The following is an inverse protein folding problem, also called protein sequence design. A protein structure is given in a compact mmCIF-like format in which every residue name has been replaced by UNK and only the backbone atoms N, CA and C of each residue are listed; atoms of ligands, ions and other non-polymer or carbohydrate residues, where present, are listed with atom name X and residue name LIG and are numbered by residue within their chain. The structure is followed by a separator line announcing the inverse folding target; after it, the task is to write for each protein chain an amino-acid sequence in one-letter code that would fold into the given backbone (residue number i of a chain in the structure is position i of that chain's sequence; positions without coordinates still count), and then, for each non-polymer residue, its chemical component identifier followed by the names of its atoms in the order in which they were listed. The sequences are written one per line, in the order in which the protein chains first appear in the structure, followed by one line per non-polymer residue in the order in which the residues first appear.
data_IF_320427275487
#
_entry.id   IF_320427275487
#
_cell.length_a   1.000
_cell.length_b   1.000
_cell.length_c   1.000
_cell.angle_alpha   90.00
_cell.angle_beta   90.00
_cell.angle_gamma   90.00
#
_symmetry.space_group_name_H-M   'P 1'
#
loop_
_entity.id
_entity.type
_entity.pdbx_description
1 polymer ?
#
# COMPACT_ATOMS: atom_id res chain seq x y z
N UNK A 1 -25.27 -5.61 27.03
CA UNK A 1 -24.37 -5.23 27.32
C UNK A 1 -24.03 -4.11 28.17
N UNK A 2 -23.28 -4.36 29.09
CA UNK A 2 -23.62 -3.59 30.04
C UNK A 2 -22.36 -2.25 30.03
N UNK A 3 -22.60 -1.38 31.31
CA UNK A 3 -21.93 0.19 30.78
C UNK A 3 -20.41 0.22 30.88
N UNK A 4 -20.08 -0.85 31.74
CA UNK A 4 -18.35 -1.47 31.85
C UNK A 4 -17.70 -2.52 30.75
N UNK A 5 -18.39 -2.74 29.76
CA UNK A 5 -18.36 -3.50 28.84
C UNK A 5 -17.90 -2.92 27.62
N UNK A 6 -18.79 -1.58 27.59
CA UNK A 6 -18.34 -0.53 26.38
C UNK A 6 -16.74 0.11 27.37
N UNK A 7 -16.80 0.49 28.14
CA UNK A 7 -15.77 0.71 28.42
C UNK A 7 -14.30 0.04 28.17
N UNK A 8 -14.67 -1.21 29.18
CA UNK A 8 -13.20 -2.22 29.01
C UNK A 8 -13.31 -2.43 26.92
N UNK A 9 -14.33 -2.63 26.41
CA UNK A 9 -13.87 -2.60 25.04
C UNK A 9 -13.43 -1.32 24.15
N UNK A 10 -13.58 -0.54 24.71
CA UNK A 10 -12.68 0.63 24.01
C UNK A 10 -11.44 0.97 24.89
N UNK A 11 -10.94 0.87 26.25
CA UNK A 11 -9.46 0.70 26.13
C UNK A 11 -8.92 -0.70 25.85
N UNK A 12 -9.53 -1.77 25.03
CA UNK A 12 -8.67 -2.79 24.57
C UNK A 12 -8.85 -2.43 23.07
N UNK A 13 -9.35 -1.87 22.33
CA UNK A 13 -9.26 -1.25 21.04
C UNK A 13 -8.00 -0.28 20.87
N UNK A 14 -8.06 0.44 22.13
CA UNK A 14 -6.64 1.70 22.22
C UNK A 14 -5.30 1.12 22.16
N UNK A 15 -5.35 -0.32 23.41
CA UNK A 15 -4.62 -0.89 23.29
C UNK A 15 -3.96 -1.43 21.96
N UNK A 16 -5.04 -1.98 21.15
CA UNK A 16 -4.78 -2.76 19.90
C UNK A 16 -4.38 -1.54 19.05
N UNK A 17 -5.08 -0.31 18.93
CA UNK A 17 -4.47 0.02 18.23
C UNK A 17 -3.20 1.16 18.35
N UNK A 18 -2.26 0.82 19.74
CA UNK A 18 -1.13 1.76 19.80
C UNK A 18 -0.16 0.19 19.31
N UNK A 19 -0.48 -0.74 19.72
CA UNK A 19 0.28 -2.48 19.29
C UNK A 19 0.36 -2.17 17.61
N UNK A 20 -0.62 -2.00 17.11
CA UNK A 20 -0.72 -2.15 15.89
C UNK A 20 0.69 -0.86 14.81
N UNK A 21 0.65 0.36 16.18
CA UNK A 21 1.64 1.62 15.37
C UNK A 21 2.46 1.17 15.94
N UNK A 22 3.35 0.81 16.84
CA UNK A 22 4.59 0.10 17.16
C UNK A 22 4.85 -0.73 16.65
N UNK A 23 3.78 -1.25 15.95
CA UNK A 23 4.47 -2.84 15.21
C UNK A 23 4.96 -1.95 13.81
N UNK A 24 4.27 -1.03 13.19
CA UNK A 24 4.83 -0.30 12.08
C UNK A 24 5.74 0.51 12.09
N UNK A 25 6.38 0.73 13.28
CA UNK A 25 7.39 1.47 13.64
C UNK A 25 9.01 0.56 13.73
N UNK A 26 8.04 -0.42 14.18
CA UNK A 26 9.74 -1.80 14.30
C UNK A 26 9.78 -2.20 12.78
N UNK A 27 8.49 -2.22 11.86
CA UNK A 27 8.74 -2.30 10.66
C UNK A 27 9.84 -1.43 9.99
N UNK A 28 9.60 -0.29 10.13
CA UNK A 28 10.11 0.93 9.70
C UNK A 28 11.66 1.01 10.48
N UNK A 29 11.89 0.27 11.32
CA UNK A 29 13.32 0.63 11.75
C UNK A 29 14.69 -0.99 11.82
N UNK A 30 13.32 -2.25 10.75
CA UNK A 30 14.35 -2.65 10.30
C UNK A 30 13.75 -4.28 11.37
N UNK A 31 13.34 -3.88 12.46
CA UNK A 31 13.01 -4.76 13.84
C UNK A 31 12.21 -5.72 13.26
N UNK A 32 12.28 -6.91 12.40
CA UNK A 32 10.91 -7.39 11.93
C UNK A 32 10.20 -8.69 13.28
N UNK A 33 11.87 -9.17 14.00
CA UNK A 33 10.80 -9.84 15.43
C UNK A 33 9.61 -9.23 15.68
N UNK A 34 10.11 -8.05 16.57
CA UNK A 34 9.92 -6.68 17.37
C UNK A 34 8.43 -6.70 16.44
N UNK A 35 8.57 -6.26 15.55
CA UNK A 35 6.70 -5.70 14.55
C UNK A 35 5.98 -6.59 14.65
N UNK A 36 6.39 -8.44 13.79
CA UNK A 36 5.54 -9.32 14.27
C UNK A 36 4.50 -9.58 15.31
N UNK A 37 5.51 -9.25 16.62
CA UNK A 37 5.33 -9.82 17.47
C UNK A 37 3.95 -8.71 18.35
N UNK A 38 3.91 -7.61 17.44
CA UNK A 38 3.37 -6.07 18.19
C UNK A 38 1.88 -6.50 17.35
N UNK A 39 2.52 -7.07 15.84
CA UNK A 39 1.03 -6.94 14.72
C UNK A 39 0.75 -7.98 15.24
N UNK A 40 1.08 -9.20 15.69
CA UNK A 40 -0.23 -10.40 16.18
C UNK A 40 -0.85 -9.95 17.97
N UNK A 41 0.06 -9.03 18.72
CA UNK A 41 -0.62 -8.64 19.68
C UNK A 41 -1.83 -7.50 19.29
N UNK A 42 -1.59 -6.74 18.28
CA UNK A 42 -2.92 -6.20 17.99
C UNK A 42 -3.86 -6.82 17.66
N UNK A 43 -3.74 -7.66 16.71
CA UNK A 43 -5.04 -8.78 16.06
C UNK A 43 -5.74 -9.29 16.75
N UNK A 44 -4.81 -10.08 18.63
CA UNK A 44 -5.84 -10.25 19.43
C UNK A 44 -6.55 -9.41 20.06
N UNK A 45 -6.02 -8.31 19.95
CA UNK A 45 -6.75 -7.25 20.94
C UNK A 45 -7.66 -6.93 20.37
N UNK A 46 -7.35 -6.66 18.88
CA UNK A 46 -8.66 -5.88 18.09
C UNK A 46 -9.89 -7.12 18.16
N UNK A 47 -9.65 -8.28 18.40
CA UNK A 47 -10.68 -8.96 18.15
C UNK A 47 -11.16 -9.19 19.46
N UNK A 48 -10.47 -9.15 19.93
CA UNK A 48 -10.83 -9.15 21.90
C UNK A 48 -11.95 -7.97 22.17
N UNK A 49 -11.74 -6.66 21.28
CA UNK A 49 -12.56 -5.67 21.79
C UNK A 49 -13.72 -5.77 20.91
N UNK A 50 -13.64 -6.26 19.76
CA UNK A 50 -14.94 -6.69 19.15
C UNK A 50 -16.05 -7.65 19.70
N UNK A 51 -15.56 -8.54 20.63
CA UNK A 51 -15.94 -9.34 21.10
C UNK A 51 -17.09 -8.84 22.31
N UNK A 52 -15.99 -7.92 22.59
CA UNK A 52 -16.49 -6.97 24.00
C UNK A 52 -17.56 -5.26 23.31
N UNK A 53 -17.53 -6.16 22.10
CA UNK A 53 -18.70 -5.09 21.28
C UNK A 53 -18.66 -3.46 20.80
N UNK A 54 -16.97 -3.57 20.81
CA UNK A 54 -16.58 -2.40 20.21
C UNK A 54 -17.27 -2.52 18.47
N UNK A 55 -17.78 -1.17 18.08
CA UNK A 55 -18.78 -1.17 17.28
C UNK A 55 -18.00 0.09 16.11
N UNK A 56 -17.18 0.94 16.45
CA UNK A 56 -16.46 2.13 15.78
C UNK A 56 -15.64 2.05 14.25
N UNK A 57 -16.31 2.23 13.34
CA UNK A 57 -15.54 2.04 12.04
C UNK A 57 -14.00 2.15 12.00
N UNK A 58 -13.24 3.05 12.68
CA UNK A 58 -12.14 3.44 13.02
C UNK A 58 -11.48 2.04 13.08
N UNK A 59 -11.65 1.72 14.54
CA UNK A 59 -10.90 0.32 14.58
C UNK A 59 -11.27 -0.55 13.75
N UNK A 60 -12.28 -1.22 13.05
CA UNK A 60 -12.35 -2.21 11.55
C UNK A 60 -11.75 -1.94 10.85
N UNK A 61 -11.46 -0.69 10.26
CA UNK A 61 -10.57 -0.63 8.95
C UNK A 61 -8.99 -0.22 9.45
N UNK A 62 -8.61 0.46 10.84
CA UNK A 62 -7.26 -0.37 11.32
C UNK A 62 -6.84 -1.93 11.18
N UNK A 63 -7.84 -2.56 11.81
CA UNK A 63 -7.48 -4.35 11.51
C UNK A 63 -7.58 -4.63 10.37
N UNK A 64 -8.69 -3.77 9.35
CA UNK A 64 -8.61 -4.42 8.10
C UNK A 64 -7.46 -4.04 7.61
N UNK A 65 -6.62 -2.96 7.45
CA UNK A 65 -5.39 -2.47 7.07
C UNK A 65 -4.27 -3.46 8.00
N UNK A 66 -4.26 -3.67 9.44
CA UNK A 66 -2.97 -4.85 10.02
C UNK A 66 -3.55 -5.71 8.73
N UNK A 67 -4.70 -6.30 8.16
CA UNK A 67 -4.71 -7.97 7.65
C UNK A 67 -4.39 -7.97 6.62
N UNK A 68 -4.24 -6.52 6.05
CA UNK A 68 -3.54 -6.61 4.42
C UNK A 68 -2.45 -6.82 4.22
N UNK A 69 -1.69 -6.41 5.22
CA UNK A 69 0.09 -6.21 5.66
C UNK A 69 0.38 -7.44 6.21
N UNK A 70 -0.58 -8.29 6.44
CA UNK A 70 -0.12 -9.64 6.86
C UNK A 70 -0.71 -10.50 5.70
N UNK A 71 -0.86 -10.12 4.61
CA UNK A 71 -1.53 -10.70 3.11
C UNK A 71 -2.93 -11.67 3.71
N UNK A 72 -3.91 -11.60 4.86
CA UNK A 72 -5.54 -12.10 5.09
C UNK A 72 -6.12 -11.54 4.52
N UNK A 73 -5.95 -11.34 3.16
CA UNK A 73 -6.56 -10.35 2.27
C UNK A 73 -8.52 -10.38 2.31
N UNK A 74 -9.10 -12.01 2.59
CA UNK A 74 -10.30 -12.05 2.75
C UNK A 74 -10.93 -11.53 4.11
N UNK A 75 -10.22 -11.49 5.31
CA UNK A 75 -10.67 -10.91 6.26
C UNK A 75 -10.12 -9.96 6.65
N UNK A 76 -9.14 -9.02 5.91
CA UNK A 76 -9.19 -7.57 5.55
C UNK A 76 -11.03 -6.83 5.14
N UNK A 77 -11.22 -8.02 3.85
CA UNK A 77 -12.16 -7.53 3.43
C UNK A 77 -13.55 -7.62 4.36
N UNK A 78 -13.72 -8.72 5.23
CA UNK A 78 -14.66 -8.76 6.00
C UNK A 78 -14.90 -7.76 7.17
N UNK A 79 -13.35 -7.40 7.50
CA UNK A 79 -13.45 -6.32 8.64
C UNK A 79 -13.65 -4.67 7.96
N UNK A 80 -13.24 -4.46 6.91
CA UNK A 80 -13.86 -3.25 6.08
C UNK A 80 -15.39 -3.21 6.05
N UNK A 81 -15.85 -4.32 5.42
CA UNK A 81 -17.41 -5.07 5.11
C UNK A 81 -17.83 -4.29 6.44
N UNK A 82 -17.48 -4.71 7.90
CA UNK A 82 -18.41 -4.56 9.09
C UNK A 82 -18.34 -2.75 9.28
N UNK A 83 -17.18 -2.47 8.97
CA UNK A 83 -16.97 -1.11 9.20
C UNK A 83 -17.96 -0.08 8.17
N UNK A 84 -18.43 -0.23 6.91
CA UNK A 84 -19.21 0.46 6.36
C UNK A 84 -20.63 -0.02 6.62
N UNK A 85 -21.16 -0.70 7.35
CA UNK A 85 -21.89 -1.17 8.45
C UNK A 85 -22.54 -0.19 9.68
N UNK A 86 -21.03 0.26 10.05
CA UNK A 86 -21.58 1.16 11.16
C UNK A 86 -22.16 2.05 10.95
N UNK A 87 -22.96 2.49 11.94
CA UNK A 87 -24.04 3.84 11.81
C UNK A 87 -23.38 5.26 11.93
N UNK A 88 -22.52 4.96 12.69
CA UNK A 88 -21.72 6.44 12.74
C UNK A 88 -20.40 7.01 12.23
N UNK A 89 -20.30 6.09 11.11
CA UNK A 89 -19.35 6.12 9.16
C UNK A 89 -19.07 7.89 9.32
N UNK A 90 -18.61 8.34 9.59
CA UNK A 90 -18.07 9.83 8.45
C UNK A 90 -18.13 9.57 7.19
N UNK A 91 -18.00 11.05 6.33
CA UNK A 91 -17.80 10.94 4.91
C UNK A 91 -16.88 10.55 4.86
N UNK A 92 -15.39 11.40 6.10
CA UNK A 92 -14.01 10.71 5.80
C UNK A 92 -13.90 9.54 5.82
N UNK A 93 -14.49 8.91 6.49
CA UNK A 93 -14.16 7.44 7.28
C UNK A 93 -14.47 6.88 5.92
N UNK A 94 -15.50 7.37 5.29
CA UNK A 94 -16.08 6.03 4.38
C UNK A 94 -15.17 6.33 2.71
N UNK A 95 -13.92 7.83 2.59
CA UNK A 95 -13.42 8.04 1.59
C UNK A 95 -12.31 6.96 1.90
N UNK A 96 -11.77 7.06 3.04
CA UNK A 96 -10.80 6.05 3.36
C UNK A 96 -10.80 4.81 3.25
N UNK A 97 -12.20 4.52 3.89
CA UNK A 97 -12.66 2.93 3.98
C UNK A 97 -12.65 2.14 2.18
N UNK A 98 -13.11 3.03 1.65
CA UNK A 98 -13.01 2.86 -0.38
C UNK A 98 -11.94 2.69 -0.55
N UNK A 99 -11.00 3.57 -0.30
CA UNK A 99 -9.36 3.45 -0.58
C UNK A 99 -8.89 1.96 -0.29
N UNK A 100 -9.65 1.90 1.13
CA UNK A 100 -8.78 0.64 1.70
C UNK A 100 -9.66 -0.55 1.01
N UNK A 101 -10.89 -0.43 0.99
CA UNK A 101 -11.34 -1.68 0.11
C UNK A 101 -10.91 -1.88 -1.93
N UNK A 102 -10.47 -0.70 -2.20
CA UNK A 102 -10.02 -0.94 -3.57
C UNK A 102 -8.77 -1.45 -3.29
N UNK A 103 -7.63 -1.60 -2.38
CA UNK A 103 -6.37 -2.40 -2.05
C UNK A 103 -7.01 -3.31 -2.01
N UNK A 104 -7.96 -4.23 -1.40
CA UNK A 104 -8.05 -5.24 -0.50
C UNK A 104 -8.80 -6.19 -2.12
N UNK A 105 -9.90 -5.73 -2.54
CA UNK A 105 -9.85 -6.17 -3.92
C UNK A 105 -8.61 -6.59 -5.08
N UNK A 106 -8.11 -5.38 -5.16
CA UNK A 106 -6.86 -5.54 -6.32
C UNK A 106 -5.74 -6.75 -6.03
N UNK A 107 -5.76 -6.99 -4.00
CA UNK A 107 -4.82 -7.25 -3.88
C UNK A 107 -5.69 -9.39 -4.28
N UNK A 108 -6.91 -9.34 -4.45
CA UNK A 108 -7.89 -10.66 -4.77
C UNK A 108 -7.86 -10.73 -6.21
N UNK A 109 -6.97 -9.99 -7.27
CA UNK A 109 -7.46 -9.74 -8.56
C UNK A 109 -8.58 -9.53 -9.22
N UNK A 110 -9.42 -8.51 -8.53
CA UNK A 110 -10.74 -8.19 -9.12
C UNK A 110 -10.01 -6.50 -9.33
N UNK A 111 -9.37 -6.40 -10.36
CA UNK A 111 -8.45 -4.90 -11.20
C UNK A 111 -9.68 -3.69 -10.71
N UNK A 112 -10.73 -4.63 -12.03
CA UNK A 112 -11.92 -3.58 -12.62
C UNK A 112 -12.55 -2.82 -11.41
N UNK A 113 -13.02 -3.51 -10.03
CA UNK A 113 -13.79 -3.33 -8.90
C UNK A 113 -12.90 -2.26 -8.08
N UNK A 114 -11.21 -3.09 -7.99
CA UNK A 114 -10.67 -1.90 -7.42
C UNK A 114 -10.31 -0.40 -7.68
N UNK A 115 -10.28 0.06 -9.28
CA UNK A 115 -10.48 1.24 -10.31
C UNK A 115 -11.42 1.63 -9.84
N UNK A 116 -12.74 1.20 -9.98
CA UNK A 116 -13.66 2.20 -9.82
C UNK A 116 -14.27 2.61 -8.24
N UNK A 117 -13.90 1.68 -6.90
CA UNK A 117 -14.14 2.29 -5.99
C UNK A 117 -12.77 3.50 -5.90
N UNK A 118 -11.64 3.57 -6.57
CA UNK A 118 -10.65 4.46 -6.43
C UNK A 118 -11.49 5.60 -7.47
N UNK A 119 -11.64 5.36 -8.39
CA UNK A 119 -12.74 6.43 -9.34
C UNK A 119 -13.59 7.19 -7.73
N UNK A 120 -14.41 6.12 -7.63
CA UNK A 120 -15.85 7.19 -6.51
C UNK A 120 -14.97 7.50 -5.72
N UNK A 121 -13.79 7.31 -5.20
CA UNK A 121 -13.10 7.98 -4.17
C UNK A 121 -12.54 9.24 -4.56
N UNK A 122 -12.31 8.97 -5.90
CA UNK A 122 -11.57 10.45 -6.25
C UNK A 122 -12.30 11.77 -6.21
N UNK A 123 -13.39 11.45 -7.02
CA UNK A 123 -14.75 12.94 -6.90
C UNK A 123 -15.11 12.98 -5.95
N UNK A 124 -15.07 12.60 -4.73
CA UNK A 124 -15.44 12.81 -3.53
C UNK A 124 -14.40 13.48 -2.45
N UNK A 125 -13.29 13.61 -3.10
CA UNK A 125 -11.77 14.37 -2.81
C UNK A 125 -10.86 13.37 -2.94
N UNK A 126 -10.17 14.49 -3.87
CA UNK A 126 -8.56 13.80 -4.23
C UNK A 126 -7.42 14.23 -3.26
N UNK A 127 -6.96 12.91 -3.31
CA UNK A 127 -5.25 12.98 -2.54
C UNK A 127 -4.34 12.18 -2.86
N UNK A 128 -2.76 12.39 -2.90
CA UNK A 128 -1.63 11.95 -3.33
C UNK A 128 -1.90 10.00 -3.30
N UNK A 129 -2.69 9.56 -2.02
CA UNK A 129 -2.93 8.05 -1.76
C UNK A 129 -3.65 7.31 -3.19
N UNK A 130 -4.64 8.37 -3.25
CA UNK A 130 -5.64 7.84 -4.55
C UNK A 130 -5.46 7.94 -5.62
N UNK A 131 -4.54 9.31 -5.98
CA UNK A 131 -3.62 8.94 -7.43
C UNK A 131 -2.64 8.09 -7.62
N UNK A 132 -1.68 7.97 -6.44
CA UNK A 132 -0.48 7.33 -6.78
C UNK A 132 -1.35 5.42 -7.07
N UNK A 133 -2.59 5.23 -5.89
CA UNK A 133 -2.89 3.77 -6.19
C UNK A 133 -3.80 3.61 -7.35
N UNK A 134 -4.85 4.64 -7.97
CA UNK A 134 -5.54 4.53 -8.98
C UNK A 134 -4.40 4.43 -10.57
N UNK A 135 -3.16 5.73 -10.41
CA UNK A 135 -2.64 5.48 -11.54
C UNK A 135 -1.69 4.27 -11.32
N UNK A 136 -1.37 3.62 -10.55
CA UNK A 136 -0.67 2.04 -10.47
C UNK A 136 -1.59 1.23 -11.22
N UNK A 137 -2.79 1.07 -10.59
CA UNK A 137 -4.01 0.35 -10.92
C UNK A 137 -4.44 0.47 -12.89
N UNK A 138 -4.33 1.73 -13.07
CA UNK A 138 -4.56 2.05 -14.68
C UNK A 138 -3.44 1.24 -15.29
N UNK A 139 -2.16 1.41 -15.36
CA UNK A 139 -0.53 1.05 -15.54
C UNK A 139 -0.83 -0.27 -15.49
N UNK A 140 -1.59 -1.29 -14.32
CA UNK A 140 -1.71 -2.70 -14.13
C UNK A 140 -2.49 -3.20 -15.45
N UNK A 141 -3.49 -2.29 -15.81
CA UNK A 141 -4.79 -2.65 -16.50
C UNK A 141 -4.13 -2.76 -18.40
N UNK A 142 -3.55 -1.73 -18.31
CA UNK A 142 -2.90 -1.40 -19.34
C UNK A 142 -2.01 -2.42 -20.35
N UNK A 143 -1.16 -2.55 -18.81
CA UNK A 143 0.01 -4.06 -19.46
C UNK A 143 -0.88 -5.16 -19.80
N UNK A 144 -2.25 -5.30 -19.26
CA UNK A 144 -2.92 -6.55 -19.81
C UNK A 144 -3.57 -6.55 -20.70
N UNK A 145 -4.31 -5.02 -21.61
CA UNK A 145 -5.05 -5.04 -22.73
C UNK A 145 -3.59 -4.61 -23.99
N UNK A 146 -2.48 -3.83 -23.52
CA UNK A 146 -1.68 -3.17 -24.71
C UNK A 146 -1.62 -1.73 -24.90
N UNK A 147 -3.07 -1.21 -24.36
CA UNK A 147 -2.98 0.20 -24.38
C UNK A 147 -3.15 0.77 -23.40
N UNK A 148 -2.25 1.69 -23.45
CA UNK A 148 -1.47 2.78 -22.54
C UNK A 148 -2.25 4.01 -22.87
N UNK A 149 -3.53 4.46 -23.05
CA UNK A 149 -4.20 5.91 -23.01
C UNK A 149 -4.63 6.30 -21.86
N UNK A 150 -5.30 5.46 -21.22
CA UNK A 150 -5.98 6.19 -20.40
C UNK A 150 -4.68 6.23 -19.42
N UNK A 151 -3.73 5.14 -18.91
CA UNK A 151 -2.64 5.57 -17.57
C UNK A 151 -2.47 6.70 -17.94
N UNK A 152 -1.73 6.94 -19.19
CA UNK A 152 -0.91 7.95 -19.68
C UNK A 152 -1.59 9.35 -19.19
N UNK A 153 -2.49 9.65 -19.35
CA UNK A 153 -3.26 10.61 -19.73
C UNK A 153 -4.00 10.91 -17.74
N UNK A 154 -4.20 9.69 -16.71
CA UNK A 154 -4.36 9.76 -15.47
C UNK A 154 -3.16 9.98 -14.85
N UNK A 155 -1.65 9.23 -14.91
CA UNK A 155 -0.57 9.87 -14.41
C UNK A 155 -0.03 11.04 -14.74
N UNK A 156 -0.63 11.54 -16.22
CA UNK A 156 -0.07 13.08 -16.10
C UNK A 156 -0.82 14.04 -15.44
N UNK A 157 -1.88 13.83 -15.32
CA UNK A 157 -3.16 14.51 -14.18
C UNK A 157 -2.43 14.43 -12.71
N UNK A 158 -1.93 12.97 -12.27
CA UNK A 158 -1.67 13.14 -10.96
C UNK A 158 0.03 14.08 -10.96
N UNK A 159 0.70 13.78 -11.82
CA UNK A 159 1.79 14.46 -11.65
C UNK A 159 1.76 16.28 -11.86
N UNK A 160 0.47 16.45 -12.58
CA UNK A 160 0.10 18.50 -12.45
C UNK A 160 -0.54 18.49 -11.09
N UNK A 161 -1.33 17.58 -10.51
CA UNK A 161 -1.65 17.45 -9.00
C UNK A 161 -0.45 17.40 -7.52
N UNK A 162 0.16 16.73 -7.96
CA UNK A 162 1.67 16.94 -6.97
C UNK A 162 2.69 16.25 -7.88
N UNK A 163 3.85 17.12 -8.46
CA UNK A 163 4.93 17.13 -9.22
C UNK A 163 6.40 16.78 -8.23
N UNK A 164 5.93 16.37 -6.85
CA UNK A 164 7.17 16.30 -5.89
C UNK A 164 6.48 14.83 -5.04
N UNK A 165 5.39 14.00 -5.38
CA UNK A 165 5.09 12.84 -4.81
C UNK A 165 5.92 11.63 -5.76
N UNK A 166 6.55 10.76 -4.36
CA UNK A 166 7.34 9.89 -5.14
C UNK A 166 7.03 8.61 -5.63
N UNK A 167 5.06 8.36 -5.16
CA UNK A 167 4.91 7.61 -5.96
C UNK A 167 4.30 7.87 -7.00
N UNK A 168 4.06 8.62 -7.51
CA UNK A 168 3.25 9.24 -8.92
C UNK A 168 4.28 9.36 -9.58
N UNK A 169 5.89 10.16 -9.20
CA UNK A 169 6.71 9.54 -10.46
C UNK A 169 6.94 8.56 -10.59
N UNK A 170 6.95 7.58 -9.33
CA UNK A 170 7.12 6.22 -9.88
C UNK A 170 6.49 5.28 -10.63
N UNK A 171 5.17 5.85 -10.69
CA UNK A 171 4.62 5.18 -11.40
C UNK A 171 4.18 5.72 -12.98
N UNK A 172 4.98 6.96 -13.26
CA UNK A 172 5.60 7.17 -14.87
C UNK A 172 6.57 6.51 -14.97
N UNK A 173 7.69 6.28 -14.16
CA UNK A 173 8.54 5.47 -14.43
C UNK A 173 7.51 4.29 -14.46
N UNK A 174 7.25 2.91 -13.73
CA UNK A 174 6.69 2.31 -14.71
C UNK A 174 5.83 1.92 -15.99
N UNK A 175 5.01 3.40 -16.04
CA UNK A 175 4.41 3.46 -16.91
C UNK A 175 5.34 3.23 -18.53
N UNK A 176 6.25 4.05 -18.16
CA UNK A 176 7.02 4.35 -19.77
C UNK A 176 8.06 3.00 -19.70
N UNK A 177 8.74 2.25 -18.67
CA UNK A 177 8.86 1.18 -18.42
C UNK A 177 8.53 0.09 -19.00
N UNK A 178 6.79 0.02 -19.01
CA UNK A 178 6.16 -0.77 -19.73
C UNK A 178 5.61 -1.08 -21.29
N UNK A 179 5.90 0.57 -21.81
CA UNK A 179 5.88 1.23 -23.05
C UNK A 179 7.29 0.88 -24.06
N UNK A 180 8.24 0.31 -23.08
CA UNK A 180 9.19 -0.35 -23.07
C UNK A 180 10.42 1.41 -23.66
N UNK A 181 10.06 2.35 -23.20
CA UNK A 181 10.69 3.75 -22.80
C UNK A 181 11.95 3.97 -21.71
N UNK A 182 12.78 3.00 -21.85
CA UNK A 182 13.67 2.92 -20.58
C UNK A 182 14.66 4.07 -20.04
N UNK A 183 14.66 4.89 -21.00
CA UNK A 183 15.35 6.27 -20.66
C UNK A 183 14.55 6.67 -19.44
N UNK A 184 13.00 7.23 -20.37
CA UNK A 184 12.47 8.06 -19.38
C UNK A 184 12.17 7.54 -18.27
N UNK A 185 11.28 6.20 -18.13
CA UNK A 185 11.50 5.52 -17.18
C UNK A 185 12.76 5.82 -16.33
N UNK A 186 13.83 5.91 -16.75
CA UNK A 186 15.12 5.54 -15.51
C UNK A 186 14.90 7.34 -15.29
N UNK A 187 14.32 8.09 -15.95
CA UNK A 187 14.22 9.65 -15.46
C UNK A 187 13.64 9.98 -14.17
N UNK A 188 12.54 9.06 -14.43
CA UNK A 188 11.41 9.38 -13.22
C UNK A 188 11.85 8.42 -12.34
N UNK A 189 12.10 7.01 -12.17
CA UNK A 189 12.61 6.55 -11.06
C UNK A 189 13.90 7.29 -9.94
N UNK A 190 14.63 7.96 -11.21
CA UNK A 190 15.79 9.15 -10.27
C UNK A 190 15.32 9.91 -9.84
N UNK A 191 13.90 10.25 -10.07
CA UNK A 191 13.38 11.52 -9.43
C UNK A 191 12.63 10.98 -8.29
N UNK A 192 12.15 10.06 -8.24
CA UNK A 192 11.47 9.36 -7.22
C UNK A 192 12.40 9.01 -5.69
N UNK A 193 13.32 8.27 -6.34
CA UNK A 193 14.73 8.07 -5.58
C UNK A 193 15.16 9.37 -4.47
N UNK A 194 15.75 10.42 -5.58
CA UNK A 194 15.79 11.50 -5.36
C UNK A 194 14.93 12.36 -3.85
N UNK A 195 13.84 12.35 -3.73
CA UNK A 195 12.58 12.43 -2.79
C UNK A 195 12.45 11.74 -2.15
N UNK A 196 12.62 10.23 -1.93
CA UNK A 196 12.19 9.38 -1.36
C UNK A 196 13.17 8.03 -1.38
N UNK A 197 14.79 8.23 -1.27
CA UNK A 197 15.51 6.87 -1.39
C UNK A 197 15.23 5.91 -0.63
N UNK A 198 14.64 5.45 -0.01
CA UNK A 198 13.94 4.57 0.75
C UNK A 198 12.55 3.58 0.18
N UNK A 199 12.19 4.20 -0.66
CA UNK A 199 10.94 3.64 -1.62
C UNK A 199 11.17 2.07 -2.45
N UNK A 200 10.42 0.72 -1.73
CA UNK A 200 10.99 -0.05 -2.17
C UNK A 200 10.82 -0.42 -3.17
N UNK A 201 9.91 0.13 -3.89
CA UNK A 201 9.37 -0.10 -5.23
C UNK A 201 10.24 0.68 -6.65
N UNK A 202 10.46 1.94 -6.22
CA UNK A 202 11.72 2.62 -6.97
C UNK A 202 12.52 2.00 -7.46
N UNK A 203 13.48 1.52 -5.88
CA UNK A 203 14.55 0.86 -5.76
C UNK A 203 14.61 -0.46 -6.50
N UNK A 204 13.91 -1.81 -6.37
CA UNK A 204 13.62 -2.31 -7.34
C UNK A 204 13.59 -2.41 -8.69
N UNK A 205 13.33 -0.98 -9.16
CA UNK A 205 12.83 -0.77 -10.79
C UNK A 205 14.37 -0.41 -11.35
N UNK A 206 14.98 0.51 -10.26
CA UNK A 206 16.52 1.41 -10.67
C UNK A 206 17.16 -0.31 -10.37
N UNK A 207 17.22 -1.30 -9.71
CA UNK A 207 18.33 -2.31 -9.44
C UNK A 207 17.74 -2.99 -10.87
N UNK A 208 16.68 -3.47 -11.25
CA UNK A 208 16.24 -3.86 -13.03
C UNK A 208 16.77 -3.25 -13.94
N UNK A 209 16.76 -1.82 -13.98
CA UNK A 209 17.32 -1.43 -14.99
C UNK A 209 18.67 -1.17 -15.11
N UNK A 210 19.23 -0.98 -14.10
CA UNK A 210 21.02 -1.49 -13.55
C UNK A 210 21.61 -2.80 -14.11
N UNK A 211 20.71 -3.95 -13.87
CA UNK A 211 20.94 -5.26 -14.03
C UNK A 211 20.85 -5.48 -15.63
N UNK A 212 20.23 -4.79 -16.40
CA UNK A 212 20.26 -4.22 -18.04
C UNK A 212 21.57 -4.04 -18.52
N UNK A 213 21.85 -2.47 -17.79
CA UNK A 213 23.14 -2.15 -17.84
C UNK A 213 24.45 -2.94 -17.76
N UNK A 214 24.48 -4.03 -16.96
CA UNK A 214 25.18 -4.68 -16.48
C UNK A 214 25.78 -3.80 -15.28
N UNK A 215 25.40 -2.96 -14.91
CA UNK A 215 25.79 -2.35 -13.77
C UNK A 215 25.56 -3.17 -11.87
N UNK A 216 26.04 -4.25 -11.72
CA UNK A 216 25.49 -5.45 -11.04
C UNK A 216 25.54 -4.46 -9.69
N UNK A 217 26.63 -4.05 -9.34
CA UNK A 217 26.99 -3.28 -8.33
C UNK A 217 26.20 -1.89 -7.93
N UNK A 218 25.94 -1.19 -8.57
CA UNK A 218 25.24 -0.15 -8.54
C UNK A 218 23.23 -1.52 -8.19
N UNK A 219 22.46 -2.38 -9.18
CA UNK A 219 21.87 -3.24 -8.77
C UNK A 219 21.43 -3.75 -6.93
N UNK A 220 22.87 -4.21 -6.99
CA UNK A 220 22.91 -4.87 -5.26
C UNK A 220 22.76 -3.60 -4.26
N UNK A 221 23.28 -2.52 -4.28
CA UNK A 221 22.82 -1.80 -3.40
C UNK A 221 21.90 -1.34 -3.40
N UNK A 222 21.40 -1.38 -4.51
CA UNK A 222 19.64 -0.75 -4.66
C UNK A 222 18.60 -1.81 -4.22
N UNK A 223 18.50 -2.78 -3.95
CA UNK A 223 17.98 -4.45 -3.58
C UNK A 223 18.35 -4.74 -2.21
N UNK A 224 19.59 -4.97 -1.70
CA UNK A 224 19.97 -4.35 0.07
C UNK A 224 19.41 -3.66 0.60
N UNK A 225 19.38 -2.08 -0.08
CA UNK A 225 18.53 -1.41 0.49
C UNK A 225 17.07 -1.25 0.38
N UNK A 226 16.19 -1.82 -0.12
CA UNK A 226 15.14 -2.13 -0.93
C UNK A 226 14.71 -3.62 0.30
N UNK A 227 15.29 -4.29 0.85
CA UNK A 227 15.51 -5.25 1.54
C UNK A 227 15.21 -4.78 3.17
N UNK A 228 15.73 -3.78 3.41
CA UNK A 228 15.66 -3.35 4.45
C UNK A 228 14.59 -2.70 4.89
N UNK A 229 13.85 -1.85 3.24
CA UNK A 229 12.77 -1.12 3.64
C UNK A 229 11.37 -2.12 3.97
N UNK A 230 10.51 -1.21 3.98
CA UNK A 230 9.16 -1.10 4.81
C UNK A 230 7.79 -1.61 3.33
N UNK A 231 7.94 -2.76 3.03
CA UNK A 231 6.67 -3.41 1.89
C UNK A 231 5.45 -2.97 2.51
N UNK A 232 4.75 -1.90 2.33
CA UNK A 232 3.27 -1.89 3.08
C UNK A 232 2.31 -2.68 1.75
N UNK A 233 0.97 -2.47 2.16
CA UNK A 233 -0.22 -2.95 1.19
C UNK A 233 -0.36 -2.40 0.45
N UNK A 234 0.46 -1.14 -0.08
CA UNK A 234 0.85 -0.87 -1.59
C UNK A 234 1.52 -0.78 -1.85
N UNK A 235 2.81 -1.55 -1.63
CA UNK A 235 3.47 -1.68 -2.09
C UNK A 235 3.17 -2.70 -3.67
N UNK A 236 4.16 -2.54 -5.00
CA UNK A 236 3.36 -3.12 -5.85
C UNK A 236 4.89 -4.45 -6.29
N UNK A 237 5.74 -3.92 -5.57
CA UNK A 237 7.20 -5.10 -5.64
C UNK A 237 6.56 -6.16 -4.20
N UNK A 238 7.07 -6.75 -4.21
CA UNK A 238 7.31 -7.55 -2.96
C UNK A 238 9.05 -8.11 -2.53
N UNK A 239 9.29 -8.21 -1.21
CA UNK A 239 10.33 -8.50 -0.77
C UNK A 239 11.38 -9.76 -1.17
N UNK A 240 9.78 -10.75 -1.74
CA UNK A 240 10.59 -12.14 -2.24
C UNK A 240 10.74 -11.53 -3.74
N UNK A 241 10.22 -10.91 -4.40
CA UNK A 241 11.02 -10.65 -5.81
C UNK A 241 12.27 -10.08 -5.94
N UNK A 242 12.57 -8.72 -4.82
CA UNK A 242 13.56 -8.45 -4.45
C UNK A 242 14.77 -8.73 -4.20
N UNK A 243 14.53 -10.22 -3.59
CA UNK A 243 15.28 -11.14 -3.09
C UNK A 243 15.82 -12.22 -4.41
N UNK A 244 14.78 -12.89 -5.07
CA UNK A 244 15.24 -13.37 -6.49
C UNK A 244 16.11 -12.87 -7.13
N UNK A 245 16.09 -11.22 -7.63
CA UNK A 245 16.94 -10.25 -8.40
C UNK A 245 17.90 -10.51 -7.45
N UNK A 246 18.02 -10.04 -6.23
CA UNK A 246 19.85 -9.79 -5.44
C UNK A 246 20.37 -11.22 -5.62
N UNK A 247 19.59 -12.86 -5.65
CA UNK A 247 20.57 -13.86 -5.57
C UNK A 247 20.40 -14.07 -7.11
N UNK A 248 19.84 -13.54 -8.12
CA UNK A 248 20.40 -13.30 -9.54
C UNK A 248 21.54 -12.62 -9.65
N UNK A 249 22.11 -11.90 -8.98
CA UNK A 249 23.63 -11.18 -9.38
C UNK A 249 24.80 -12.23 -8.98
N UNK A 250 25.08 -13.18 -9.26
CA UNK A 250 26.03 -14.44 -9.01
C UNK A 250 27.07 -13.97 -10.24
#
# INVERSE_FOLDING_TARGET
MGFFDGIKASLTARKAYAAHVQGNRHSEEGKHEEAAAQHELALKLYAESFELGMKKPVYFMAYGVLLLRLRRIEEAKAAFLRAERCRDITKDERAQLRVNFAVAQWKLGNLDSAIEQLRIAKENGATGTIYGTLGYLLIEKAAKTGDYTEAMEFNMEALEYDDEDAVILDNLGQLHLNMGDKEKALEYFTKAHEIKPKQVDTLYYLAKLAVERGETDAAREYLETALEGNYSSLATTSREQAQELLDSLV
#
